data_IF_109682671350
#
_entry.id   IF_109682671350
#
_cell.length_a   1.000
_cell.length_b   1.000
_cell.length_c   1.000
_cell.angle_alpha   90.00
_cell.angle_beta   90.00
_cell.angle_gamma   90.00
#
_symmetry.space_group_name_H-M   'P 1'
#
loop_
_entity.id
_entity.type
_entity.pdbx_description
1 polymer ?
#
# COMPACT_ATOMS: atom_id res chain seq x y z
N UNK A 1 -10.22 -39.21 4.74
CA UNK A 1 -9.17 -38.59 3.96
C UNK A 1 -8.62 -37.77 4.82
N UNK A 2 -7.51 -37.95 4.88
CA UNK A 2 -6.51 -37.36 5.53
C UNK A 2 -6.80 -36.10 5.11
N UNK A 3 -6.97 -34.96 6.13
CA UNK A 3 -6.55 -33.65 6.11
C UNK A 3 -5.32 -33.92 6.49
N UNK A 4 -4.17 -33.17 5.72
CA UNK A 4 -3.13 -32.81 5.06
C UNK A 4 -2.64 -31.95 6.47
N UNK A 5 -2.56 -32.35 8.02
CA UNK A 5 -2.36 -31.17 8.84
C UNK A 5 -0.82 -30.15 8.79
N UNK A 6 -1.12 -28.74 7.77
CA UNK A 6 0.18 -28.24 7.94
C UNK A 6 0.91 -28.73 9.56
N UNK A 7 2.07 -29.26 9.39
CA UNK A 7 3.05 -29.23 10.46
C UNK A 7 2.90 -27.76 10.90
N UNK A 8 3.10 -27.91 12.73
CA UNK A 8 2.81 -26.49 13.26
C UNK A 8 4.29 -26.04 13.49
N UNK A 9 4.42 -24.63 13.61
CA UNK A 9 5.10 -23.73 13.32
C UNK A 9 6.48 -23.81 14.47
N UNK A 10 7.80 -23.72 14.17
CA UNK A 10 8.97 -24.34 15.00
C UNK A 10 9.26 -22.99 15.21
N UNK A 11 9.84 -22.93 16.54
CA UNK A 11 11.43 -21.95 16.58
C UNK A 11 12.47 -21.61 15.12
N UNK A 12 12.57 -20.69 14.67
CA UNK A 12 13.32 -20.98 13.45
C UNK A 12 12.58 -21.14 12.62
N UNK A 13 11.53 -21.44 12.18
CA UNK A 13 10.96 -21.60 10.79
C UNK A 13 10.48 -20.23 10.13
N UNK A 14 10.79 -20.10 8.83
CA UNK A 14 10.77 -18.97 8.02
C UNK A 14 9.50 -19.19 7.39
N UNK A 15 8.98 -18.08 7.40
CA UNK A 15 7.40 -18.18 6.87
C UNK A 15 7.39 -16.94 5.64
N UNK A 16 6.74 -17.42 4.96
CA UNK A 16 6.25 -15.89 3.52
C UNK A 16 5.18 -14.92 4.02
N UNK A 17 5.14 -14.37 4.27
CA UNK A 17 3.78 -13.59 4.65
C UNK A 17 3.49 -12.42 3.65
N UNK A 18 2.24 -12.56 3.02
CA UNK A 18 1.86 -11.97 1.86
C UNK A 18 1.21 -10.98 2.46
N UNK A 19 1.47 -9.86 2.63
CA UNK A 19 0.79 -8.52 3.11
C UNK A 19 0.18 -7.60 2.26
N UNK A 20 -0.77 -7.41 1.68
CA UNK A 20 -1.43 -6.56 0.38
C UNK A 20 -0.29 -7.11 -0.72
N UNK A 21 0.09 -6.60 -1.42
CA UNK A 21 1.17 -6.46 -2.27
C UNK A 21 2.72 -6.38 -1.91
N UNK A 22 2.99 -6.86 -0.30
CA UNK A 22 4.41 -6.97 0.17
C UNK A 22 4.37 -8.29 0.44
N UNK A 23 5.42 -8.11 0.21
CA UNK A 23 6.15 -10.15 0.74
C UNK A 23 7.22 -9.75 2.16
N UNK A 24 6.38 -10.25 3.15
CA UNK A 24 7.22 -9.87 4.60
C UNK A 24 8.17 -11.59 4.39
N UNK A 25 9.25 -11.36 5.30
CA UNK A 25 10.08 -12.95 5.49
C UNK A 25 9.71 -12.72 7.27
N UNK A 26 9.10 -13.57 7.71
CA UNK A 26 8.78 -13.68 9.01
C UNK A 26 10.01 -14.83 9.61
N UNK A 27 10.71 -14.64 10.50
CA UNK A 27 10.59 -16.05 11.73
C UNK A 27 10.08 -16.29 12.63
N UNK A 28 9.56 -17.56 12.99
CA UNK A 28 9.01 -18.06 14.27
C UNK A 28 9.52 -17.70 15.56
N UNK A 29 9.99 -16.65 16.37
CA UNK A 29 10.38 -16.72 17.87
C UNK A 29 9.96 -17.31 18.41
N UNK A 30 8.84 -17.71 18.84
CA UNK A 30 8.21 -18.45 19.86
C UNK A 30 7.17 -18.99 19.46
N UNK A 31 6.59 -20.11 19.01
CA UNK A 31 5.78 -21.10 18.43
C UNK A 31 4.34 -20.82 19.41
N UNK A 32 4.42 -20.80 20.42
CA UNK A 32 3.26 -20.45 21.74
C UNK A 32 3.36 -19.17 22.30
N UNK A 33 3.73 -17.81 21.79
CA UNK A 33 3.98 -16.67 22.04
C UNK A 33 3.00 -15.93 22.58
N UNK A 34 1.43 -16.61 21.57
CA UNK A 34 0.18 -15.62 21.89
C UNK A 34 -0.45 -16.59 22.32
N UNK A 35 -0.33 -17.89 22.88
CA UNK A 35 -1.10 -18.87 23.07
C UNK A 35 -0.62 -20.41 22.59
N UNK A 36 -0.76 -20.82 23.15
CA UNK A 36 -0.71 -22.64 22.68
C UNK A 36 -1.00 -22.73 21.11
N UNK A 37 -0.22 -23.11 20.31
CA UNK A 37 -0.15 -22.75 19.23
C UNK A 37 -0.22 -21.85 18.08
N UNK A 38 0.02 -20.65 18.62
CA UNK A 38 -0.50 -19.29 18.16
C UNK A 38 1.00 -18.33 18.36
N UNK A 39 2.20 -18.41 17.00
CA UNK A 39 3.10 -18.14 17.01
C UNK A 39 3.74 -16.47 17.39
N UNK A 40 4.75 -16.58 17.93
CA UNK A 40 5.26 -15.01 18.33
C UNK A 40 5.93 -14.70 16.83
N UNK A 41 6.21 -13.78 15.99
CA UNK A 41 7.22 -13.74 15.18
C UNK A 41 7.78 -12.62 14.52
N UNK A 42 9.25 -12.21 14.43
CA UNK A 42 9.96 -11.21 14.24
C UNK A 42 10.33 -10.78 12.78
N UNK A 43 10.36 -9.54 12.43
CA UNK A 43 11.52 -9.38 11.41
C UNK A 43 12.92 -9.41 11.23
N UNK A 44 13.71 -9.69 10.31
CA UNK A 44 14.82 -9.34 10.28
C UNK A 44 15.47 -7.51 9.52
N UNK A 45 16.76 -7.38 9.84
CA UNK A 45 16.95 -5.75 10.22
C UNK A 45 16.82 -5.83 7.87
N UNK A 46 17.09 -7.16 7.27
CA UNK A 46 16.91 -6.37 6.03
C UNK A 46 15.18 -6.06 5.42
N UNK A 47 14.12 -6.49 6.52
CA UNK A 47 12.66 -6.30 6.43
C UNK A 47 12.39 -4.59 6.80
N UNK A 48 12.97 -4.18 7.31
CA UNK A 48 13.06 -2.93 7.91
C UNK A 48 13.67 -1.87 6.64
N UNK A 49 14.93 -2.23 6.20
CA UNK A 49 14.79 -1.34 4.91
C UNK A 49 14.19 -1.57 3.84
N UNK A 50 13.58 -2.62 3.89
CA UNK A 50 12.56 -3.15 2.71
C UNK A 50 11.60 -1.89 2.68
N UNK A 51 11.10 -1.98 4.05
CA UNK A 51 9.23 -1.13 3.98
C UNK A 51 9.43 -0.47 4.96
N UNK A 52 10.09 0.01 5.48
CA UNK A 52 10.38 1.41 6.53
C UNK A 52 11.86 2.47 5.89
N UNK A 53 12.53 2.13 5.04
CA UNK A 53 13.64 2.47 4.73
C UNK A 53 14.19 3.17 5.65
N UNK A 54 14.95 2.62 6.44
CA UNK A 54 16.30 2.60 7.54
C UNK A 54 17.27 1.35 6.88
N UNK A 55 18.34 1.94 6.61
CA UNK A 55 19.27 1.12 6.01
C UNK A 55 19.90 -0.18 7.20
N UNK A 56 19.91 -1.46 7.05
CA UNK A 56 20.95 -2.24 7.80
C UNK A 56 21.42 -1.94 8.67
N UNK A 57 22.82 -1.29 7.70
CA UNK A 57 23.98 -0.85 8.72
C UNK A 57 23.52 0.02 9.76
N UNK A 58 22.44 1.23 9.44
CA UNK A 58 22.34 2.19 10.68
C UNK A 58 21.68 1.03 11.36
N UNK A 59 21.02 0.58 11.58
CA UNK A 59 20.08 -0.65 12.45
C UNK A 59 21.32 -1.25 13.59
N UNK A 60 22.30 -2.07 12.50
CA UNK A 60 23.10 -2.53 13.07
C UNK A 60 23.93 -1.91 14.42
N UNK A 61 24.50 -0.47 13.60
CA UNK A 61 24.95 0.18 14.17
C UNK A 61 24.41 0.87 15.52
N UNK A 62 23.29 0.97 15.73
CA UNK A 62 22.18 0.98 17.03
C UNK A 62 22.07 0.17 18.05
N UNK A 63 22.23 -1.23 17.30
CA UNK A 63 22.40 -2.85 18.72
C UNK A 63 23.44 -2.62 19.47
N UNK A 64 23.16 -2.47 20.46
CA UNK A 64 24.44 -2.19 21.68
C UNK A 64 23.91 -3.48 22.26
N UNK A 65 24.67 -3.76 22.97
CA UNK A 65 25.18 -5.35 24.15
C UNK A 65 24.65 -4.15 25.55
N UNK A 66 23.43 -4.37 26.25
CA UNK A 66 23.33 -3.64 27.30
C UNK A 66 22.94 -4.79 28.53
N UNK A 67 23.46 -5.54 29.36
CA UNK A 67 23.92 -6.26 30.03
C UNK A 67 24.13 -7.62 29.57
N UNK A 68 23.39 -8.59 29.68
CA UNK A 68 23.51 -9.82 28.86
C UNK A 68 22.24 -10.02 27.71
N UNK A 69 21.68 -8.82 27.03
CA UNK A 69 21.36 -8.52 26.20
C UNK A 69 21.45 -8.03 24.73
N UNK A 70 21.06 -8.01 23.64
CA UNK A 70 21.20 -7.50 22.48
C UNK A 70 20.25 -6.40 22.55
N UNK A 71 20.21 -5.18 22.31
CA UNK A 71 19.06 -4.19 21.98
C UNK A 71 19.22 -3.09 21.28
N UNK A 72 18.43 -2.78 20.02
CA UNK A 72 18.31 -1.62 19.35
C UNK A 72 17.89 -0.69 20.13
N UNK A 73 18.91 0.49 20.03
CA UNK A 73 18.62 1.89 20.62
C UNK A 73 18.32 3.04 19.77
N UNK A 74 16.88 3.78 19.69
CA UNK A 74 16.71 4.78 18.80
C UNK A 74 16.98 5.87 19.27
N UNK A 75 17.25 6.73 18.15
CA UNK A 75 17.52 8.33 18.44
C UNK A 75 16.56 8.87 19.79
N UNK A 76 15.65 8.53 19.93
CA UNK A 76 14.88 9.31 21.26
C UNK A 76 15.47 8.38 22.24
N UNK A 77 15.92 7.62 22.61
CA UNK A 77 16.82 6.80 23.82
C UNK A 77 15.80 5.57 23.90
N UNK A 78 15.02 5.18 23.33
CA UNK A 78 13.82 3.89 23.70
C UNK A 78 14.67 2.63 22.90
N UNK A 79 14.98 1.72 23.78
CA UNK A 79 15.61 0.49 23.48
C UNK A 79 14.59 -1.16 22.51
N UNK A 80 14.99 -1.60 22.05
CA UNK A 80 13.49 -2.72 21.33
C UNK A 80 14.86 -4.28 21.32
N UNK A 81 14.03 -4.95 21.96
CA UNK A 81 14.73 -6.30 22.53
C UNK A 81 15.51 -6.80 20.67
N UNK A 82 16.13 -7.48 20.92
CA UNK A 82 17.01 -7.96 19.46
C UNK A 82 17.61 -9.50 20.03
N UNK A 83 16.59 -10.15 19.54
CA UNK A 83 16.77 -11.89 19.40
C UNK A 83 17.67 -12.02 18.71
N UNK A 84 18.71 -13.31 19.05
CA UNK A 84 18.92 -13.86 17.84
C UNK A 84 18.68 -15.43 18.19
N UNK A 85 18.25 -16.08 16.67
CA UNK A 85 17.29 -16.74 16.43
C UNK A 85 18.14 -17.83 15.14
N UNK A 86 18.53 -18.86 15.77
CA UNK A 86 19.16 -19.94 14.31
C UNK A 86 17.94 -20.34 13.56
N UNK A 87 17.96 -19.79 12.25
CA UNK A 87 16.79 -20.42 11.66
C UNK A 87 16.74 -22.04 11.28
N UNK A 88 15.76 -22.35 10.76
CA UNK A 88 15.83 -23.61 10.31
C UNK A 88 16.44 -24.41 9.26
N UNK A 89 17.06 -23.29 8.45
CA UNK A 89 17.97 -23.12 7.00
C UNK A 89 19.45 -23.07 7.28
N UNK A 90 19.66 -23.28 8.86
CA UNK A 90 21.21 -23.21 9.01
C UNK A 90 21.76 -21.66 9.12
N UNK A 91 21.15 -20.55 9.14
CA UNK A 91 21.33 -19.51 9.42
C UNK A 91 21.11 -18.95 10.95
N UNK A 92 22.21 -17.80 10.89
CA UNK A 92 21.37 -17.08 12.38
C UNK A 92 21.24 -15.86 12.23
N UNK A 93 19.87 -15.31 12.60
CA UNK A 93 19.35 -13.84 12.26
C UNK A 93 19.17 -13.62 13.76
N UNK A 94 19.55 -12.09 13.43
CA UNK A 94 19.10 -10.65 14.04
C UNK A 94 17.82 -10.29 14.13
N UNK A 95 16.55 -10.48 14.98
CA UNK A 95 15.39 -10.31 15.12
C UNK A 95 14.77 -9.56 15.57
N UNK A 96 14.03 -8.57 15.41
CA UNK A 96 13.53 -7.95 16.31
C UNK A 96 11.75 -8.12 16.35
N UNK A 97 10.65 -8.63 17.51
CA UNK A 97 9.53 -8.92 17.18
C UNK A 97 8.49 -7.91 16.40
N UNK A 98 7.48 -8.36 15.75
CA UNK A 98 6.87 -7.51 14.54
C UNK A 98 6.03 -6.43 15.67
N UNK A 99 5.62 -6.34 16.76
CA UNK A 99 5.02 -5.67 17.67
C UNK A 99 6.16 -4.53 18.10
N UNK A 100 7.48 -4.30 18.43
CA UNK A 100 8.75 -3.91 18.92
C UNK A 100 8.77 -3.02 17.34
N UNK A 101 8.87 -3.65 16.36
CA UNK A 101 8.94 -2.97 15.24
C UNK A 101 8.00 -1.71 14.96
N UNK A 102 6.68 -1.81 15.47
CA UNK A 102 5.88 -0.96 14.75
C UNK A 102 6.29 0.18 15.88
N UNK A 103 6.41 -0.05 17.18
CA UNK A 103 6.92 1.10 18.02
C UNK A 103 8.05 1.59 17.80
N UNK A 104 9.22 1.20 17.04
CA UNK A 104 10.71 1.61 16.62
C UNK A 104 9.67 2.65 15.37
N UNK A 105 9.01 2.28 14.28
CA UNK A 105 8.73 3.49 13.21
C UNK A 105 8.10 4.46 13.85
N UNK A 106 7.28 3.68 14.80
CA UNK A 106 6.32 5.10 15.13
C UNK A 106 7.33 6.10 16.20
N UNK A 107 8.26 5.67 16.76
CA UNK A 107 9.08 6.68 17.74
C UNK A 107 10.21 7.54 16.68
N UNK A 108 10.53 6.68 15.63
CA UNK A 108 10.91 7.43 14.58
C UNK A 108 10.32 8.54 13.68
N UNK A 109 8.70 8.12 13.60
CA UNK A 109 8.30 9.59 13.33
C UNK A 109 7.78 10.53 14.44
N UNK A 110 8.24 10.01 15.88
CA UNK A 110 7.59 11.12 16.62
C UNK A 110 8.90 11.63 17.17
N UNK A 111 9.69 11.16 17.02
CA UNK A 111 11.48 11.44 17.60
C UNK A 111 12.47 11.59 16.28
N UNK A 112 12.23 11.69 15.24
CA UNK A 112 12.80 11.30 14.27
C UNK A 112 14.46 11.83 14.48
N UNK A 113 14.83 12.20 15.44
CA UNK A 113 16.75 12.67 15.01
C UNK A 113 17.15 13.49 13.98
N UNK A 114 18.05 12.54 13.25
CA UNK A 114 18.56 12.91 11.87
C UNK A 114 17.38 12.32 10.63
N UNK A 115 16.74 11.36 10.71
CA UNK A 115 15.82 11.11 9.66
C UNK A 115 15.32 11.94 8.84
N UNK A 116 15.20 11.51 7.30
CA UNK A 116 15.18 12.48 6.51
C UNK A 116 13.90 12.42 5.87
N UNK A 117 13.48 13.51 5.48
CA UNK A 117 11.91 13.10 5.10
C UNK A 117 10.91 12.50 4.10
N UNK A 118 12.37 11.36 3.17
CA UNK A 118 11.50 10.25 2.56
C UNK A 118 11.76 8.98 3.15
N UNK A 119 12.30 9.03 4.42
CA UNK A 119 12.31 7.65 5.22
C UNK A 119 11.43 7.81 6.13
N UNK A 120 10.71 9.30 6.81
CA UNK A 120 9.35 9.54 7.53
C UNK A 120 8.46 9.08 6.40
N UNK A 121 8.27 9.41 5.54
CA UNK A 121 7.21 9.50 4.12
C UNK A 121 6.92 7.69 4.37
N UNK A 122 7.85 7.15 4.51
CA UNK A 122 8.06 5.39 3.89
C UNK A 122 7.29 5.10 5.07
N UNK A 123 7.82 5.09 6.24
CA UNK A 123 7.97 5.04 7.46
C UNK A 123 6.18 4.76 7.51
N UNK A 124 5.53 6.23 7.25
CA UNK A 124 3.89 6.91 7.56
C UNK A 124 3.35 6.25 6.71
N UNK A 125 3.59 5.64 5.49
CA UNK A 125 2.71 4.65 4.01
C UNK A 125 2.57 3.07 4.93
N UNK A 126 3.61 3.02 5.42
CA UNK A 126 4.18 1.28 6.03
C UNK A 126 2.80 1.33 6.83
N UNK A 127 2.82 2.08 7.98
CA UNK A 127 2.10 2.36 8.93
C UNK A 127 0.92 2.04 9.06
N UNK A 128 0.41 3.29 8.04
CA UNK A 128 -0.92 3.74 7.09
C UNK A 128 -1.19 2.48 6.68
N UNK A 129 -0.67 1.75 6.04
CA UNK A 129 -1.14 0.49 5.34
C UNK A 129 -1.83 -1.12 6.05
N UNK A 130 -0.75 -1.18 7.10
CA UNK A 130 -0.79 -2.08 8.31
C UNK A 130 -2.05 -2.11 9.00
N UNK A 131 -2.48 -0.42 9.23
CA UNK A 131 -3.11 -0.30 10.42
C UNK A 131 -4.91 -0.45 9.65
N UNK A 132 -4.49 0.21 8.01
CA UNK A 132 -6.15 -0.61 7.27
C UNK A 132 -5.95 -2.02 7.30
N UNK A 133 -5.06 -2.65 6.89
CA UNK A 133 -5.35 -4.17 6.51
C UNK A 133 -5.22 -5.00 7.59
N UNK A 134 -4.72 -4.40 8.52
CA UNK A 134 -5.19 -4.90 10.02
C UNK A 134 -6.46 -4.72 10.51
N UNK A 135 -6.77 -3.72 10.77
CA UNK A 135 -8.63 -3.71 10.71
C UNK A 135 -9.94 -3.87 9.95
N UNK A 136 -9.35 -4.04 8.48
CA UNK A 136 -10.09 -4.45 7.54
C UNK A 136 -10.43 -6.41 7.84
N UNK A 137 -9.21 -6.88 8.13
CA UNK A 137 -9.06 -7.96 8.33
C UNK A 137 -10.04 -8.65 9.49
N UNK A 138 -9.86 -8.13 10.96
CA UNK A 138 -10.42 -8.50 11.93
C UNK A 138 -12.21 -7.68 12.07
N UNK A 139 -12.61 -6.67 11.10
CA UNK A 139 -13.76 -6.29 10.34
C UNK A 139 -14.10 -7.50 10.06
N UNK A 140 -14.09 -8.40 8.78
CA UNK A 140 -14.11 -9.29 8.29
C UNK A 140 -14.50 -10.66 8.92
N UNK A 141 -13.74 -10.64 9.93
CA UNK A 141 -13.74 -11.76 10.98
C UNK A 141 -15.37 -11.71 12.02
N UNK A 142 -15.25 -10.23 11.97
CA UNK A 142 -16.64 -9.55 13.05
C UNK A 142 -17.70 -10.45 12.44
N UNK A 143 -17.75 -9.66 10.96
CA UNK A 143 -18.85 -10.17 9.99
C UNK A 143 -18.71 -11.09 9.64
N UNK A 144 -18.40 -11.84 9.49
CA UNK A 144 -18.74 -13.18 8.45
C UNK A 144 -18.43 -14.52 9.59
N UNK A 145 -17.31 -14.44 10.83
CA UNK A 145 -16.95 -15.23 11.53
C UNK A 145 -15.63 -15.47 10.91
N UNK A 146 -15.34 -15.25 9.79
CA UNK A 146 -13.64 -16.13 9.09
C UNK A 146 -13.71 -14.98 8.36
N UNK A 147 -12.15 -14.54 7.96
CA UNK A 147 -11.54 -13.87 7.10
C UNK A 147 -10.67 -14.83 6.57
N UNK A 148 -11.41 -14.91 4.92
CA UNK A 148 -10.88 -15.77 3.46
C UNK A 148 -9.49 -15.38 2.72
N UNK A 149 -9.02 -15.91 2.46
CA UNK A 149 -8.23 -15.70 1.30
C UNK A 149 -8.82 -15.00 -0.24
N UNK A 150 -9.35 -14.90 -0.27
CA UNK A 150 -10.80 -14.40 -0.90
C UNK A 150 -10.50 -12.95 -0.66
N UNK A 151 -11.44 -12.46 0.51
CA UNK A 151 -11.46 -11.37 1.38
C UNK A 151 -9.79 -10.55 1.60
N UNK A 152 -9.08 -11.38 1.82
CA UNK A 152 -7.81 -10.61 1.74
C UNK A 152 -7.26 -10.29 0.89
N UNK A 153 -7.34 -11.23 -0.45
CA UNK A 153 -6.56 -10.47 -2.22
C UNK A 153 -8.01 -9.53 -2.89
N UNK A 154 -9.29 -9.19 -1.98
CA UNK A 154 -10.20 -8.37 -2.57
C UNK A 154 -9.45 -6.65 -1.73
N UNK A 155 -9.39 -6.77 -0.33
CA UNK A 155 -8.91 -6.01 0.39
C UNK A 155 -7.62 -5.42 -0.75
N UNK A 156 -6.14 -6.24 -0.46
CA UNK A 156 -5.25 -6.13 -1.62
C UNK A 156 -5.50 -5.11 -2.81
N UNK A 157 -6.30 -5.60 -3.75
CA UNK A 157 -6.83 -5.36 -4.91
C UNK A 157 -6.83 -3.62 -4.81
N UNK A 158 -8.07 -3.39 -3.33
CA UNK A 158 -8.34 -2.03 -3.36
C UNK A 158 -7.68 -1.30 -2.68
N UNK A 159 -6.38 -1.61 -1.77
CA UNK A 159 -5.44 -0.73 -1.39
C UNK A 159 -4.70 -0.47 -2.62
N UNK A 160 -3.96 -1.21 -3.37
CA UNK A 160 -3.34 -1.11 -4.51
C UNK A 160 -4.04 -0.06 -5.61
N UNK A 161 -4.93 -0.36 -5.96
CA UNK A 161 -5.73 0.86 -6.34
C UNK A 161 -6.11 2.44 -6.10
N UNK A 162 -5.86 2.01 -4.67
CA UNK A 162 -5.72 3.92 -4.00
C UNK A 162 -4.39 4.22 -3.99
N UNK A 163 -3.24 3.43 -3.71
CA UNK A 163 -1.67 3.81 -3.75
C UNK A 163 -1.64 4.00 -4.98
N UNK A 164 -1.65 2.97 -6.00
CA UNK A 164 -1.49 3.13 -7.58
C UNK A 164 -2.38 4.14 -8.01
N UNK A 165 -3.20 4.65 -7.58
CA UNK A 165 -4.23 5.99 -8.02
C UNK A 165 -3.32 7.43 -7.51
N UNK A 166 -2.60 7.67 -6.26
CA UNK A 166 -1.28 8.60 -6.22
C UNK A 166 -0.01 8.53 -6.93
N UNK A 167 0.42 7.61 -7.01
CA UNK A 167 1.85 7.24 -7.65
C UNK A 167 1.58 7.83 -9.24
N UNK A 168 0.29 7.14 -10.36
CA UNK A 168 -0.15 7.60 -11.37
C UNK A 168 -0.63 9.08 -11.53
N UNK A 169 -1.34 9.72 -10.65
CA UNK A 169 -1.45 10.70 -10.23
C UNK A 169 -0.13 11.73 -10.34
N UNK A 170 0.82 11.50 -9.38
CA UNK A 170 2.16 12.17 -9.46
C UNK A 170 3.21 11.83 -11.01
N UNK A 171 2.89 11.01 -11.53
CA UNK A 171 3.57 11.11 -12.48
C UNK A 171 2.65 11.75 -13.76
N UNK A 172 1.83 12.06 -13.75
CA UNK A 172 1.02 12.41 -14.43
C UNK A 172 1.01 14.05 -13.79
N UNK A 173 0.95 14.38 -13.05
CA UNK A 173 1.43 15.83 -12.47
C UNK A 173 2.63 16.43 -13.02
N UNK A 174 3.77 15.21 -12.76
CA UNK A 174 5.41 15.31 -13.29
C UNK A 174 4.99 15.95 -14.71
N UNK A 175 4.56 14.70 -15.59
CA UNK A 175 4.77 15.33 -16.97
C UNK A 175 3.92 16.42 -16.73
N UNK A 176 3.18 17.01 -16.64
CA UNK A 176 2.43 18.33 -16.72
C UNK A 176 3.31 19.24 -16.20
N UNK A 177 4.32 19.07 -15.45
CA UNK A 177 5.63 19.98 -15.28
C UNK A 177 6.38 20.35 -15.98
N UNK A 178 6.94 18.74 -16.58
CA UNK A 178 7.98 18.94 -17.39
C UNK A 178 7.36 19.32 -18.60
N UNK A 179 6.39 19.32 -19.28
CA UNK A 179 5.99 20.01 -20.58
C UNK A 179 5.59 21.31 -19.84
N UNK A 180 6.08 22.12 -19.02
CA UNK A 180 5.60 23.64 -18.81
C UNK A 180 4.18 23.88 -18.37
N UNK A 181 3.45 23.18 -18.13
CA UNK A 181 1.80 23.50 -17.96
C UNK A 181 1.86 23.92 -16.73
N UNK A 182 1.41 25.42 -16.03
CA UNK A 182 1.53 26.23 -15.09
C UNK A 182 0.60 25.05 -13.95
N UNK A 183 1.10 25.46 -12.68
CA UNK A 183 0.18 24.11 -11.56
C UNK A 183 -1.54 24.35 -11.62
N UNK A 184 -1.73 26.33 -12.20
CA UNK A 184 -3.00 26.18 -11.80
C UNK A 184 -4.03 25.58 -12.97
N UNK A 185 -3.11 25.29 -13.75
CA UNK A 185 -4.13 24.53 -14.79
C UNK A 185 -4.44 22.86 -14.67
N UNK A 186 -3.15 22.71 -13.82
CA UNK A 186 -3.13 20.92 -13.65
C UNK A 186 -4.86 20.88 -13.56
N UNK A 187 -5.79 21.19 -12.82
CA UNK A 187 -7.25 21.11 -12.16
C UNK A 187 -7.85 21.09 -14.08
N UNK A 188 -7.76 21.77 -14.56
CA UNK A 188 -7.84 21.67 -16.20
C UNK A 188 -7.81 20.79 -16.72
N UNK A 189 -6.55 19.85 -16.83
CA UNK A 189 -6.31 18.95 -17.52
C UNK A 189 -6.98 17.83 -16.80
N UNK A 190 -6.94 17.91 -15.72
CA UNK A 190 -7.60 16.64 -14.90
C UNK A 190 -9.35 16.40 -15.46
N UNK A 191 -9.91 17.45 -15.35
CA UNK A 191 -11.44 17.84 -15.82
C UNK A 191 -11.95 17.62 -17.49
N UNK A 192 -10.60 17.88 -18.24
CA UNK A 192 -10.47 17.27 -19.50
C UNK A 192 -10.46 15.56 -19.79
N UNK A 193 -9.64 14.90 -18.77
CA UNK A 193 -10.20 13.69 -18.63
C UNK A 193 -11.87 13.14 -17.94
N UNK A 194 -12.05 14.24 -17.10
CA UNK A 194 -13.36 13.22 -16.83
C UNK A 194 -14.49 13.99 -17.74
N UNK A 195 -14.13 14.87 -18.59
CA UNK A 195 -14.96 15.47 -19.88
C UNK A 195 -15.22 14.26 -20.55
N UNK A 196 -13.86 13.91 -21.08
CA UNK A 196 -13.81 13.17 -22.06
C UNK A 196 -14.18 11.92 -21.75
N UNK A 197 -13.92 11.47 -20.55
CA UNK A 197 -14.41 9.69 -20.08
C UNK A 197 -15.77 9.86 -19.39
N UNK A 198 -16.61 10.72 -19.32
CA UNK A 198 -18.00 10.80 -18.43
C UNK A 198 -18.86 11.90 -18.94
N UNK A 199 -18.38 13.06 -19.73
CA UNK A 199 -19.36 13.95 -20.02
C UNK A 199 -19.27 15.12 -19.12
N UNK A 200 -18.47 15.14 -17.54
CA UNK A 200 -18.98 15.97 -16.51
C UNK A 200 -17.67 15.96 -15.75
N UNK A 201 -17.33 17.08 -15.22
CA UNK A 201 -16.31 17.94 -14.31
C UNK A 201 -15.99 16.45 -13.23
N UNK A 202 -14.51 16.75 -13.00
CA UNK A 202 -14.17 15.70 -11.67
C UNK A 202 -15.76 16.25 -10.46
N UNK A 203 -15.92 17.19 -9.88
CA UNK A 203 -16.49 17.66 -8.63
C UNK A 203 -17.92 16.99 -9.22
N UNK A 204 -18.34 17.02 -10.53
CA UNK A 204 -19.70 16.89 -10.80
C UNK A 204 -19.85 15.36 -10.22
N UNK A 205 -19.10 14.77 -11.27
CA UNK A 205 -18.92 12.92 -11.28
C UNK A 205 -19.11 12.52 -9.83
N UNK A 206 -18.26 12.91 -8.69
CA UNK A 206 -17.92 12.70 -7.69
C UNK A 206 -19.85 12.71 -6.76
N UNK A 207 -20.34 13.92 -7.24
CA UNK A 207 -21.29 13.79 -6.24
C UNK A 207 -22.31 13.12 -7.04
N UNK A 208 -22.15 12.78 -8.46
CA UNK A 208 -23.16 12.11 -9.08
C UNK A 208 -22.87 10.66 -8.87
N UNK A 209 -21.61 9.93 -7.68
CA UNK A 209 -21.66 8.90 -7.51
C UNK A 209 -21.84 8.69 -6.14
N UNK A 210 -21.84 9.73 -5.53
CA UNK A 210 -22.35 9.41 -4.14
C UNK A 210 -23.53 9.74 -4.07
N UNK A 211 -24.63 10.55 -5.46
CA UNK A 211 -26.13 10.06 -5.37
C UNK A 211 -26.42 9.02 -5.44
N UNK A 212 -25.90 7.89 -6.35
CA UNK A 212 -25.56 6.64 -6.92
C UNK A 212 -25.45 5.69 -6.02
N UNK A 213 -24.60 5.93 -4.97
CA UNK A 213 -24.23 5.16 -3.95
C UNK A 213 -25.51 4.33 -2.85
N UNK A 214 -26.72 5.39 -3.11
CA UNK A 214 -27.82 5.02 -2.16
C UNK A 214 -29.00 3.87 -2.86
N UNK A 215 -29.06 3.69 -4.30
CA UNK A 215 -30.22 3.01 -4.98
C UNK A 215 -29.03 1.79 -5.80
N UNK A 216 -29.94 0.89 -5.54
CA UNK A 216 -29.22 -0.19 -6.16
C UNK A 216 -30.08 -0.91 -7.32
N UNK A 217 -31.08 -0.05 -8.14
CA UNK A 217 -32.09 0.13 -9.25
C UNK A 217 -31.34 0.78 -9.87
N UNK A 218 -30.31 1.98 -9.76
CA UNK A 218 -29.97 2.76 -10.42
C UNK A 218 -28.85 2.02 -11.12
N UNK A 219 -27.58 1.71 -10.22
CA UNK A 219 -26.21 0.93 -10.45
C UNK A 219 -25.87 0.29 -11.92
N UNK A 220 -27.15 -0.14 -12.09
CA UNK A 220 -27.07 -1.27 -13.18
C UNK A 220 -26.77 -0.81 -14.50
N UNK A 221 -27.35 0.77 -14.70
CA UNK A 221 -26.53 1.26 -15.98
C UNK A 221 -25.29 2.40 -16.24
N UNK A 222 -24.69 2.49 -14.88
CA UNK A 222 -23.83 3.57 -14.40
C UNK A 222 -22.34 2.94 -14.07
N UNK A 223 -21.52 3.78 -14.49
CA UNK A 223 -20.21 3.50 -14.14
C UNK A 223 -20.00 3.83 -12.31
N UNK A 224 -19.98 2.30 -11.31
CA UNK A 224 -19.44 2.30 -10.19
C UNK A 224 -18.49 3.46 -9.59
N UNK A 225 -17.97 4.27 -9.27
CA UNK A 225 -17.21 5.15 -8.39
C UNK A 225 -15.70 4.03 -8.92
N UNK A 226 -15.43 3.25 -7.95
CA UNK A 226 -14.65 2.20 -8.66
C UNK A 226 -13.54 1.88 -9.86
N UNK A 227 -14.96 1.88 -10.83
CA UNK A 227 -14.66 1.17 -12.11
C UNK A 227 -14.65 3.08 -12.82
N UNK A 228 -15.19 4.23 -12.52
CA UNK A 228 -14.91 5.55 -13.43
C UNK A 228 -13.39 5.50 -12.56
N UNK A 229 -12.77 5.70 -11.17
CA UNK A 229 -11.81 6.19 -10.83
C UNK A 229 -10.56 5.30 -11.70
N UNK A 230 -10.45 3.72 -11.86
CA UNK A 230 -9.80 2.81 -12.56
C UNK A 230 -9.58 3.31 -13.89
N UNK A 231 -11.33 3.73 -14.68
CA UNK A 231 -10.69 4.53 -15.97
C UNK A 231 -10.48 5.93 -16.11
N UNK A 232 -10.27 6.67 -14.81
CA UNK A 232 -9.55 7.79 -14.97
C UNK A 232 -7.94 7.77 -14.83
N UNK A 233 -7.71 7.11 -13.81
CA UNK A 233 -6.61 6.41 -13.58
C UNK A 233 -5.62 5.60 -14.82
N UNK A 234 -6.42 5.04 -15.63
CA UNK A 234 -5.99 4.44 -16.90
C UNK A 234 -5.51 5.73 -17.86
N UNK A 235 -6.23 6.63 -17.83
CA UNK A 235 -6.48 7.75 -18.54
C UNK A 235 -4.66 8.25 -18.61
N UNK A 236 -5.18 8.86 -17.40
CA UNK A 236 -4.03 9.76 -16.70
C UNK A 236 -2.42 9.24 -17.19
N UNK A 237 -2.69 7.79 -17.00
CA UNK A 237 -1.33 7.09 -17.48
C UNK A 237 -0.85 6.94 -18.74
N UNK A 238 -1.82 6.64 -19.51
CA UNK A 238 -1.96 6.59 -21.08
C UNK A 238 -1.20 8.04 -21.54
N UNK A 239 -1.88 9.08 -21.03
CA UNK A 239 -1.08 10.89 -21.36
C UNK A 239 0.27 10.76 -21.06
N UNK A 240 0.82 10.29 -19.70
CA UNK A 240 1.97 10.23 -19.58
C UNK A 240 2.88 8.86 -20.09
N UNK A 241 2.55 8.00 -21.34
CA UNK A 241 3.13 7.09 -21.97
C UNK A 241 3.01 7.89 -23.59
N UNK A 242 1.52 8.15 -24.10
CA UNK A 242 1.60 8.76 -25.40
C UNK A 242 2.18 10.68 -25.62
N UNK A 243 2.74 10.83 -24.26
CA UNK A 243 3.42 12.09 -24.66
C UNK A 243 4.59 12.16 -25.57
N UNK A 244 4.57 13.32 -26.66
CA UNK A 244 5.65 13.17 -27.36
C UNK A 244 5.98 14.60 -28.09
N UNK A 245 5.73 15.65 -26.83
CA UNK A 245 5.71 16.89 -26.76
C UNK A 245 4.66 17.45 -27.63
N UNK A 246 3.37 17.06 -27.82
CA UNK A 246 2.04 17.33 -27.65
C UNK A 246 1.43 16.67 -26.47
N UNK A 247 0.70 17.71 -25.41
CA UNK A 247 -0.16 17.23 -24.58
C UNK A 247 -1.65 17.20 -25.04
N UNK A 248 -1.89 17.97 -25.87
CA UNK A 248 -3.32 17.73 -26.17
C UNK A 248 -3.62 16.66 -27.11
N UNK A 249 -2.73 16.36 -28.12
CA UNK A 249 -2.63 14.96 -28.68
C UNK A 249 -2.59 13.93 -28.05
N UNK A 250 -2.25 13.87 -26.58
CA UNK A 250 -1.63 12.42 -25.88
C UNK A 250 -2.92 12.65 -25.52
N UNK A 251 -3.74 13.64 -24.80
CA UNK A 251 -4.70 13.93 -23.87
C UNK A 251 -6.29 13.66 -24.74
N UNK A 252 -5.99 13.44 -26.23
CA UNK A 252 -7.29 12.98 -27.15
C UNK A 252 -7.31 11.87 -27.17
N UNK A 253 -5.77 11.09 -27.92
CA UNK A 253 -5.92 9.68 -27.50
C UNK A 253 -6.04 8.58 -26.58
N UNK A 254 -5.50 8.95 -25.56
CA UNK A 254 -5.92 8.52 -23.93
C UNK A 254 -7.40 8.73 -23.83
N UNK A 255 -7.76 9.55 -23.94
CA UNK A 255 -9.17 9.42 -23.80
C UNK A 255 -10.37 8.67 -24.68
N UNK A 256 -9.71 8.74 -26.08
CA UNK A 256 -10.21 7.79 -26.97
C UNK A 256 -10.03 6.11 -26.46
N UNK A 257 -8.44 5.57 -26.46
CA UNK A 257 -8.09 4.44 -26.11
C UNK A 257 -9.00 4.05 -24.61
N UNK A 258 -9.33 4.89 -23.66
CA UNK A 258 -9.63 4.57 -22.78
C UNK A 258 -11.07 4.11 -22.63
N UNK A 259 -12.39 5.10 -23.32
CA UNK A 259 -13.13 4.97 -23.50
C UNK A 259 -14.01 3.90 -24.34
N UNK A 260 -12.91 2.90 -25.26
CA UNK A 260 -12.84 2.08 -26.00
C UNK A 260 -12.83 0.81 -24.74
N UNK A 261 -11.49 1.14 -24.02
CA UNK A 261 -11.36 -0.16 -23.35
C UNK A 261 -12.40 -0.33 -22.08
N UNK A 262 -12.83 0.67 -21.52
CA UNK A 262 -14.00 0.53 -20.21
C UNK A 262 -15.19 0.42 -20.98
N UNK A 263 -15.66 0.79 -22.33
CA UNK A 263 -17.03 0.74 -22.89
C UNK A 263 -17.48 1.54 -22.46
N UNK A 264 -17.27 3.35 -22.43
CA UNK A 264 -17.71 4.09 -21.87
C UNK A 264 -18.75 4.69 -22.96
N UNK A 265 -19.85 5.10 -22.56
CA UNK A 265 -20.33 6.32 -23.56
C UNK A 265 -19.53 7.79 -23.47
N UNK A 266 -19.25 8.32 -24.41
CA UNK A 266 -18.83 9.67 -23.95
C UNK A 266 -19.87 10.54 -24.47
N UNK A 267 -20.17 10.97 -23.03
CA UNK A 267 -21.58 11.92 -23.26
C UNK A 267 -20.90 13.11 -24.06
N UNK A 268 -20.93 13.33 -25.00
CA UNK A 268 -20.55 15.00 -25.67
C UNK A 268 -21.31 14.99 -26.68
N UNK A 269 -21.98 16.09 -26.92
CA UNK A 269 -22.91 16.64 -27.82
C UNK A 269 -21.61 17.06 -28.68
N UNK A 270 -22.03 16.25 -29.80
CA UNK A 270 -21.47 16.92 -31.34
C UNK A 270 -21.91 18.49 -31.11
N UNK A 271 -21.17 19.26 -31.36
CA UNK A 271 -21.22 20.64 -31.57
C UNK A 271 -20.02 20.66 -32.48
#
# INVERSE_FOLDING_TARGET
MDETATPAAKKGDRIEVTYADKQFEVIVIDPDGLGPGQPAYGFGFRMAEKYIGIDNTTLSRRVLQIDDEKALKNPSGKAFRVLQISGSDGNEYSVIEVSDWFDLATDVLINPGKTRKPTKQKIADFLKWFAVKGFYFSANIAAKGVATAKDDRALNRWLQKRESGKYTRKDYTDTLSDARVPEVEYAIRTNEVYMGLFGLKAAEMKQKWQLMAGDPKIARNYISEEKGLEAVKFCERLVTMLYSDDLDEAHSEAIRLTVRKFKLHPQFPSS
#
